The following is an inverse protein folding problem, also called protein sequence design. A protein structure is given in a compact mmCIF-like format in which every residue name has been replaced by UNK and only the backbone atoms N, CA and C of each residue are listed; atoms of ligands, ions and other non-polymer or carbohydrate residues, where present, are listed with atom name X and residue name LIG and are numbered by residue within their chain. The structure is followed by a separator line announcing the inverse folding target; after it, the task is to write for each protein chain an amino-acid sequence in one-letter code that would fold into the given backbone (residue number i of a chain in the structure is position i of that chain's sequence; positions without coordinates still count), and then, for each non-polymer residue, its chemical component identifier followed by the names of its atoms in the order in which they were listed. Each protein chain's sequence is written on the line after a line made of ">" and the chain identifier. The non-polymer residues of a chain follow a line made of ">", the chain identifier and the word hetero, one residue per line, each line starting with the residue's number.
data_IF_161582339093
#
_entry.id   IF_161582339093
#
_cell.length_a   1.000
_cell.length_b   1.000
_cell.length_c   1.000
_cell.angle_alpha   90.00
_cell.angle_beta   90.00
_cell.angle_gamma   90.00
#
_symmetry.space_group_name_H-M   'P 1'
#
loop_
_entity.id
_entity.type
_entity.pdbx_description
1 polymer ?
#
# COMPACT_ATOMS: atom_id res chain seq x y z
N UNK A 1 -29.03 -4.99 21.04
CA UNK A 1 -27.55 -5.32 20.24
C UNK A 1 -27.83 -5.81 19.01
N UNK A 2 -27.83 -5.40 18.29
CA UNK A 2 -28.04 -5.58 16.81
C UNK A 2 -28.62 -4.65 15.90
N UNK A 3 -27.79 -3.85 15.02
CA UNK A 3 -28.34 -3.14 14.32
C UNK A 3 -27.34 -2.21 13.42
N UNK A 4 -25.81 -2.29 13.81
CA UNK A 4 -24.70 -1.58 13.27
C UNK A 4 -23.89 -2.19 12.05
N UNK A 5 -24.40 -3.45 12.44
CA UNK A 5 -23.39 -4.19 11.28
C UNK A 5 -24.16 -4.39 9.96
N UNK A 6 -25.44 -3.99 9.53
CA UNK A 6 -25.62 -4.03 8.64
C UNK A 6 -25.54 -2.68 7.60
N UNK A 7 -24.66 -1.74 7.95
CA UNK A 7 -24.52 -0.83 6.79
C UNK A 7 -22.97 -0.97 6.11
N UNK A 8 -22.34 -1.69 6.26
CA UNK A 8 -21.06 -1.83 5.75
C UNK A 8 -20.72 -2.97 4.75
N UNK A 9 -21.56 -3.34 4.21
CA UNK A 9 -21.37 -4.24 2.84
C UNK A 9 -22.09 -3.55 1.85
N UNK A 10 -21.20 -2.85 0.59
CA UNK A 10 -21.80 -2.46 -0.18
C UNK A 10 -21.70 -3.43 -0.96
N UNK A 11 -22.35 -4.21 -1.19
CA UNK A 11 -23.29 -5.38 -2.34
C UNK A 11 -22.87 -5.31 -3.63
N UNK A 12 -21.05 -5.62 -3.98
CA UNK A 12 -20.34 -5.79 -5.24
C UNK A 12 -21.32 -6.92 -5.74
N UNK A 13 -22.04 -6.03 -6.74
CA UNK A 13 -22.80 -6.64 -7.93
C UNK A 13 -21.60 -6.41 -8.57
N UNK A 14 -20.82 -7.43 -9.17
CA UNK A 14 -20.35 -7.64 -10.63
C UNK A 14 -21.14 -7.29 -11.74
N UNK A 15 -21.03 -6.07 -12.17
CA UNK A 15 -21.80 -5.92 -13.50
C UNK A 15 -20.53 -6.33 -14.60
N UNK A 16 -20.92 -7.03 -15.70
CA UNK A 16 -19.99 -7.52 -16.71
C UNK A 16 -19.22 -6.42 -17.21
N UNK A 17 -18.77 -6.26 -17.21
CA UNK A 17 -17.89 -4.80 -17.98
C UNK A 17 -17.84 -5.18 -19.69
N UNK A 18 -18.62 -4.27 -20.54
CA UNK A 18 -18.19 -5.05 -22.09
C UNK A 18 -17.26 -4.88 -22.36
N UNK A 19 -16.89 -5.89 -22.87
CA UNK A 19 -15.59 -6.75 -23.30
C UNK A 19 -14.87 -5.55 -24.45
N UNK A 20 -14.45 -5.27 -24.07
CA UNK A 20 -13.44 -4.45 -25.15
C UNK A 20 -12.06 -4.94 -25.86
N UNK A 21 -11.59 -5.04 -26.92
CA UNK A 21 -10.74 -6.07 -27.24
C UNK A 21 -9.46 -5.86 -26.33
N UNK A 22 -9.28 -6.98 -25.69
CA UNK A 22 -7.93 -7.09 -25.35
C UNK A 22 -6.68 -6.39 -25.97
N UNK A 23 -6.42 -6.54 -27.14
CA UNK A 23 -5.59 -6.47 -27.98
C UNK A 23 -5.49 -4.82 -28.07
N UNK A 24 -6.20 -3.89 -27.90
CA UNK A 24 -6.35 -2.39 -28.06
C UNK A 24 -5.57 -1.18 -27.03
N UNK A 25 -6.53 -2.12 -25.50
CA UNK A 25 -6.00 -1.55 -24.08
C UNK A 25 -3.97 -1.81 -24.26
N UNK A 26 -4.04 -3.19 -24.55
CA UNK A 26 -2.57 -3.57 -24.10
C UNK A 26 -1.31 -2.86 -25.22
N UNK A 27 -1.63 -2.70 -26.11
CA UNK A 27 -1.15 -1.56 -27.02
C UNK A 27 -0.29 -0.05 -26.58
N UNK A 28 -2.09 0.56 -26.25
CA UNK A 28 -1.76 1.65 -26.01
C UNK A 28 -0.84 1.64 -24.21
N UNK A 29 -1.13 0.72 -23.50
CA UNK A 29 -0.27 0.92 -22.39
C UNK A 29 0.98 0.34 -22.23
N UNK A 30 1.36 -0.39 -23.23
CA UNK A 30 2.67 -1.34 -24.31
C UNK A 30 3.66 0.59 -24.49
N UNK A 31 2.48 1.07 -24.84
CA UNK A 31 3.52 2.63 -25.68
C UNK A 31 3.30 3.52 -24.63
N UNK A 32 2.59 3.53 -23.44
CA UNK A 32 2.37 4.32 -22.56
C UNK A 32 3.95 3.74 -21.54
N UNK A 33 4.10 2.92 -21.23
CA UNK A 33 5.07 2.09 -20.78
C UNK A 33 5.93 2.38 -20.84
N UNK A 34 6.38 1.94 -22.37
CA UNK A 34 7.98 2.43 -22.90
C UNK A 34 8.18 3.90 -22.98
N UNK A 35 7.39 4.72 -23.16
CA UNK A 35 7.26 6.22 -23.01
C UNK A 35 7.84 6.47 -21.74
N UNK A 36 7.25 6.17 -20.77
CA UNK A 36 7.59 6.61 -19.25
C UNK A 36 9.13 5.89 -19.35
N UNK A 37 9.22 4.66 -19.90
CA UNK A 37 10.20 3.85 -19.30
C UNK A 37 11.74 4.16 -19.56
N UNK A 38 11.57 5.13 -21.23
CA UNK A 38 12.94 5.45 -22.10
C UNK A 38 12.66 6.98 -21.05
N UNK A 39 11.58 8.20 -20.93
CA UNK A 39 11.57 9.40 -20.36
C UNK A 39 12.56 8.77 -19.19
N UNK A 40 12.46 8.41 -17.77
CA UNK A 40 12.63 8.19 -16.88
C UNK A 40 14.17 7.22 -17.04
N UNK A 41 14.64 6.46 -18.11
CA UNK A 41 15.98 5.94 -17.84
C UNK A 41 15.96 4.52 -17.39
N UNK A 42 15.10 3.64 -17.45
CA UNK A 42 14.46 2.65 -16.49
C UNK A 42 14.41 1.74 -17.08
N UNK A 43 14.01 0.03 -16.77
CA UNK A 43 13.79 -1.10 -17.43
C UNK A 43 13.18 -1.77 -15.89
N UNK A 44 11.64 -1.30 -16.07
CA UNK A 44 10.55 -1.98 -15.01
C UNK A 44 10.08 -3.00 -15.56
N UNK A 45 9.84 -3.27 -16.91
CA UNK A 45 8.55 -4.17 -17.23
C UNK A 45 9.04 -5.57 -17.68
N UNK A 46 7.89 -6.29 -17.94
CA UNK A 46 8.60 -8.00 -17.29
C UNK A 46 8.19 -8.52 -15.61
N UNK A 47 7.53 -9.81 -15.39
CA UNK A 47 7.05 -10.44 -14.88
C UNK A 47 8.58 -11.30 -14.05
N UNK A 48 8.26 -11.81 -12.50
CA UNK A 48 9.20 -12.60 -12.50
C UNK A 48 8.93 -13.46 -11.26
N UNK A 49 8.94 -14.62 -11.24
CA UNK A 49 8.57 -15.53 -9.97
C UNK A 49 9.24 -15.40 -9.06
N UNK A 50 7.95 -15.37 -7.90
CA UNK A 50 8.30 -15.16 -6.72
C UNK A 50 9.00 -16.68 -6.35
N UNK A 51 9.67 -16.56 -5.35
CA UNK A 51 10.44 -17.79 -4.46
C UNK A 51 10.17 -17.94 -3.35
N UNK A 52 9.76 -17.06 -2.62
CA UNK A 52 9.02 -16.64 -0.78
C UNK A 52 7.85 -17.14 -1.53
N UNK A 53 7.66 -18.53 -0.12
CA UNK A 53 6.26 -18.46 -0.15
C UNK A 53 5.14 -17.97 -0.03
N UNK A 54 5.02 -16.58 0.22
CA UNK A 54 4.21 -15.88 1.26
C UNK A 54 4.02 -14.50 -0.24
N UNK A 55 5.31 -14.27 -0.63
CA UNK A 55 5.33 -12.92 -1.47
C UNK A 55 4.49 -13.69 -3.12
N UNK A 56 4.09 -12.70 -3.43
CA UNK A 56 3.29 -12.84 -5.23
C UNK A 56 4.16 -12.54 -6.00
N UNK A 57 4.08 -13.18 -7.32
CA UNK A 57 4.81 -13.02 -8.34
C UNK A 57 4.83 -11.12 -8.73
N UNK A 58 6.14 -10.56 -9.34
CA UNK A 58 6.45 -9.82 -9.82
C UNK A 58 5.64 -9.55 -10.76
N UNK A 59 4.53 -8.49 -10.86
CA UNK A 59 3.57 -7.61 -12.14
C UNK A 59 3.92 -6.11 -11.44
N UNK A 60 3.56 -5.34 -12.37
CA UNK A 60 3.61 -3.58 -12.17
C UNK A 60 2.28 -3.32 -12.78
N UNK A 61 1.78 -2.27 -12.42
CA UNK A 61 0.59 -1.58 -13.08
C UNK A 61 1.14 -0.83 -14.41
N UNK A 62 0.20 -0.29 -15.14
CA UNK A 62 0.81 1.12 -15.90
C UNK A 62 0.89 2.11 -15.27
N UNK A 63 2.39 3.71 -16.06
CA UNK A 63 2.62 4.38 -14.80
C UNK A 63 1.39 5.56 -14.84
N UNK A 64 0.39 5.57 -16.07
CA UNK A 64 -0.72 6.64 -15.46
C UNK A 64 -1.02 6.31 -14.31
N UNK A 65 -1.35 4.90 -14.01
CA UNK A 65 -2.07 4.19 -12.64
C UNK A 65 -1.69 4.68 -11.49
N UNK A 66 -0.26 4.59 -11.40
CA UNK A 66 0.76 4.96 -10.08
C UNK A 66 0.56 6.57 -10.24
N UNK A 67 0.63 7.37 -10.76
CA UNK A 67 0.41 8.52 -11.41
C UNK A 67 -1.27 9.35 -10.51
N UNK A 68 -1.73 8.59 -11.09
CA UNK A 68 -3.18 8.83 -10.30
C UNK A 68 -3.60 8.77 -9.27
N UNK A 69 -2.87 7.13 -8.60
CA UNK A 69 -2.84 7.27 -7.18
C UNK A 69 -1.81 8.10 -6.32
N UNK A 70 -0.82 8.82 -6.69
CA UNK A 70 0.06 9.61 -6.15
C UNK A 70 -0.79 11.06 -6.47
N UNK A 71 -1.90 11.37 -7.27
CA UNK A 71 -2.53 12.67 -7.14
C UNK A 71 -3.30 12.81 -6.48
N UNK A 72 -3.73 11.36 -5.66
CA UNK A 72 -4.98 10.76 -4.76
C UNK A 72 -4.51 11.13 -3.67
N UNK A 73 -3.17 10.53 -3.38
CA UNK A 73 -2.23 10.51 -2.33
C UNK A 73 -2.00 12.19 -1.59
N UNK A 74 -2.20 12.92 -2.70
CA UNK A 74 -1.96 14.49 -2.38
C UNK A 74 -0.39 14.85 -1.88
N UNK A 75 0.14 14.09 -2.30
CA UNK A 75 2.00 13.94 -2.04
C UNK A 75 2.88 15.34 -1.58
N UNK A 76 3.23 15.35 -0.21
CA UNK A 76 3.46 16.27 -0.05
C UNK A 76 5.47 16.87 0.09
N UNK A 77 5.72 17.83 0.34
CA UNK A 77 7.32 18.07 1.01
C UNK A 77 8.02 17.25 1.32
N UNK A 78 7.00 16.99 2.68
CA UNK A 78 7.58 16.64 3.73
C UNK A 78 7.56 14.88 3.63
N UNK A 79 6.83 14.09 2.67
CA UNK A 79 6.13 12.50 3.03
C UNK A 79 7.69 11.87 2.62
N UNK A 80 7.31 10.97 3.44
CA UNK A 80 8.28 9.72 3.67
C UNK A 80 7.61 8.48 2.87
N UNK A 81 7.60 8.36 1.77
CA UNK A 81 7.02 6.89 0.52
C UNK A 81 7.61 6.44 0.67
N UNK A 82 6.74 5.05 1.33
CA UNK A 82 7.38 3.54 1.20
C UNK A 82 6.66 2.65 0.08
N UNK A 83 7.56 2.30 -1.43
CA UNK A 83 6.79 0.86 -1.61
C UNK A 83 7.06 -0.37 -1.21
N UNK A 84 6.10 -1.16 -0.77
CA UNK A 84 6.26 -2.17 0.06
C UNK A 84 6.05 -3.32 -1.51
N UNK A 85 7.07 -4.39 -0.91
CA UNK A 85 7.05 -5.36 -2.04
C UNK A 85 7.48 -4.41 -3.70
N UNK A 86 8.69 -3.79 -3.78
CA UNK A 86 8.98 -2.57 -4.14
C UNK A 86 9.35 -3.65 -6.23
N UNK A 87 9.64 -4.57 -5.44
CA UNK A 87 10.60 -5.42 -7.01
C UNK A 87 11.50 -4.35 -7.52
N UNK A 88 11.63 -4.04 -9.17
CA UNK A 88 12.28 -3.53 -9.94
C UNK A 88 12.03 -2.35 -9.57
N UNK A 89 11.70 -1.64 -8.78
CA UNK A 89 11.30 -0.22 -8.39
C UNK A 89 10.48 0.07 -9.24
N UNK A 90 9.22 0.10 -10.16
CA UNK A 90 8.48 1.24 -10.84
C UNK A 90 7.84 2.17 -9.98
N UNK A 91 7.35 1.35 -8.82
CA UNK A 91 6.33 2.53 -8.42
C UNK A 91 7.79 3.41 -7.19
N UNK A 92 8.67 3.14 -6.51
CA UNK A 92 9.60 4.01 -6.46
C UNK A 92 10.15 5.15 -6.77
N UNK A 93 10.65 4.86 -8.28
CA UNK A 93 11.09 5.99 -9.15
C UNK A 93 10.19 6.59 -9.95
N UNK A 94 8.64 6.42 -10.15
CA UNK A 94 7.95 7.21 -10.03
C UNK A 94 7.49 8.10 -9.24
N UNK A 95 7.27 7.87 -8.08
CA UNK A 95 6.97 8.23 -7.07
C UNK A 95 8.42 9.35 -6.91
N UNK A 96 9.44 9.16 -6.89
CA UNK A 96 10.79 9.57 -6.69
C UNK A 96 10.18 10.60 -7.87
N UNK A 97 9.35 11.16 -9.00
CA UNK A 97 9.60 12.46 -10.07
C UNK A 97 8.93 13.47 -8.91
N UNK A 98 7.76 13.36 -7.86
CA UNK A 98 7.41 14.32 -7.11
C UNK A 98 8.57 14.99 -6.25
N UNK A 99 8.44 16.01 -5.88
CA UNK A 99 9.00 16.61 -4.94
C UNK A 99 8.70 16.46 -3.64
N UNK A 100 8.57 15.06 -2.90
CA UNK A 100 8.63 14.46 -1.41
C UNK A 100 10.29 14.52 -0.97
N UNK A 101 10.28 13.92 0.70
CA UNK A 101 11.30 14.08 1.37
C UNK A 101 12.22 12.87 1.30
N UNK A 102 11.48 11.86 0.95
CA UNK A 102 12.50 10.45 0.53
C UNK A 102 11.36 9.48 -0.22
N UNK A 103 11.86 8.37 -0.85
CA UNK A 103 11.50 7.21 -1.24
C UNK A 103 12.11 6.21 -1.25
N UNK A 104 11.53 4.87 -0.51
CA UNK A 104 12.17 4.13 0.05
C UNK A 104 11.06 2.55 -0.85
N UNK A 105 12.13 2.19 -0.92
CA UNK A 105 11.50 0.56 -1.75
C UNK A 105 12.18 -0.55 -0.85
N UNK A 106 11.15 -1.14 -0.62
CA UNK A 106 10.91 -2.50 -0.15
C UNK A 106 10.84 -3.73 -0.51
N UNK A 107 11.89 -4.80 -0.46
CA UNK A 107 11.41 -5.98 -1.11
C UNK A 107 12.55 -7.05 -0.33
N UNK A 108 11.46 -8.29 0.00
CA UNK A 108 12.41 -9.70 0.01
C UNK A 108 13.50 -10.22 -0.57
N UNK A 109 13.15 -10.21 -2.24
CA UNK A 109 13.99 -10.51 -3.41
C UNK A 109 15.19 -9.45 -3.58
N UNK A 110 16.27 -10.13 -2.97
CA UNK A 110 17.72 -9.38 -3.44
C UNK A 110 18.14 -9.41 -4.99
N UNK A 111 17.31 -9.75 -5.56
CA UNK A 111 17.43 -10.30 -7.75
C UNK A 111 16.91 -8.81 -7.66
N UNK A 112 15.38 -9.22 -7.66
CA UNK A 112 14.64 -7.43 -8.08
C UNK A 112 15.01 -6.78 -7.42
N UNK A 113 15.42 -6.32 -6.01
CA UNK A 113 15.58 -5.13 -5.50
C UNK A 113 17.02 -4.74 -6.40
N UNK A 114 17.99 -5.63 -6.92
CA UNK A 114 19.13 -5.28 -7.33
C UNK A 114 18.95 -4.48 -8.24
N UNK A 115 18.16 -5.24 -9.21
CA UNK A 115 17.32 -4.66 -10.38
C UNK A 115 16.81 -2.97 -9.59
N UNK A 116 15.84 -2.88 -8.75
CA UNK A 116 15.20 -1.68 -8.63
C UNK A 116 16.75 -0.79 -8.15
N UNK A 117 17.47 -1.13 -7.56
CA UNK A 117 18.52 -0.09 -7.02
C UNK A 117 19.42 0.44 -8.18
N UNK A 118 19.36 -0.42 -9.48
CA UNK A 118 20.32 -0.02 -10.93
C UNK A 118 19.33 1.45 -11.33
N UNK A 119 17.80 0.61 -11.59
CA UNK A 119 16.81 1.51 -11.60
C UNK A 119 16.99 3.02 -11.09
N UNK A 120 16.74 2.77 -9.74
CA UNK A 120 16.69 4.19 -8.76
C UNK A 120 18.36 5.28 -9.26
N UNK A 121 19.35 4.12 -9.32
CA UNK A 121 21.11 5.18 -9.37
C UNK A 121 20.43 5.90 -11.04
N UNK A 122 19.95 5.08 -12.08
CA UNK A 122 20.33 5.89 -13.39
C UNK A 122 18.79 6.64 -13.58
N UNK A 123 17.78 6.53 -13.18
CA UNK A 123 16.72 7.77 -13.35
C UNK A 123 17.24 8.88 -13.49
N UNK A 124 16.38 9.39 -14.75
CA UNK A 124 16.17 10.58 -14.92
C UNK A 124 14.65 11.22 -14.19
N UNK A 125 14.54 12.73 -14.27
CA UNK A 125 13.77 13.60 -13.39
C UNK A 125 13.60 13.39 -12.31
N UNK A 126 14.66 12.70 -11.43
CA UNK A 126 14.30 12.75 -9.99
C UNK A 126 14.77 13.65 -9.07
N UNK A 127 13.55 14.23 -8.78
CA UNK A 127 13.32 15.05 -7.53
C UNK A 127 13.44 14.31 -6.13
N UNK A 128 13.36 13.55 -5.70
CA UNK A 128 13.39 13.17 -4.68
C UNK A 128 14.32 11.73 -4.02
N UNK A 129 15.33 11.89 -3.00
CA UNK A 129 16.06 10.76 -2.66
C UNK A 129 15.48 9.69 -2.48
N UNK A 130 16.12 8.49 -3.35
CA UNK A 130 15.61 7.27 -3.20
C UNK A 130 16.59 6.41 -2.47
N UNK A 131 16.00 5.26 -1.48
CA UNK A 131 16.78 4.24 -1.12
C UNK A 131 15.52 2.68 -0.82
N UNK A 132 16.59 1.84 -1.35
CA UNK A 132 16.10 0.50 -1.28
C UNK A 132 16.68 -0.16 -0.28
N UNK A 133 16.03 -1.35 0.44
CA UNK A 133 15.81 -2.29 1.54
C UNK A 133 15.78 -3.53 1.21
N UNK A 134 16.46 -4.57 1.30
CA UNK A 134 16.37 -6.09 1.28
C UNK A 134 16.29 -6.47 2.55
N UNK A 135 14.52 -6.55 2.93
CA UNK A 135 14.12 -6.95 4.16
C UNK A 135 12.62 -7.46 3.87
N UNK A 136 12.20 -8.15 4.82
CA UNK A 136 10.71 -8.57 5.25
C UNK A 136 9.80 -7.23 5.29
N UNK A 137 8.94 -7.01 4.77
CA UNK A 137 7.95 -5.64 5.46
C UNK A 137 7.76 -5.62 6.85
N UNK A 138 7.46 -6.82 7.05
CA UNK A 138 7.30 -7.29 8.86
C UNK A 138 8.40 -6.74 9.57
N UNK A 139 9.84 -6.80 8.96
CA UNK A 139 11.08 -6.26 9.95
C UNK A 139 11.29 -4.58 9.61
N UNK A 140 10.41 -4.03 8.90
CA UNK A 140 10.62 -2.34 8.48
C UNK A 140 10.71 -1.58 9.60
N UNK A 141 11.30 -0.58 9.55
CA UNK A 141 10.94 0.78 10.47
C UNK A 141 10.07 1.77 9.57
N UNK A 142 8.96 1.60 10.14
CA UNK A 142 7.80 2.88 9.66
C UNK A 142 7.45 4.10 10.29
N UNK A 143 8.62 4.51 11.45
CA UNK A 143 8.61 5.37 11.90
C UNK A 143 8.97 6.71 10.80
N UNK A 144 9.67 6.91 9.97
CA UNK A 144 9.63 7.82 9.49
C UNK A 144 8.82 8.13 8.06
N UNK A 145 8.21 6.96 8.07
CA UNK A 145 7.09 6.69 6.65
C UNK A 145 5.67 7.64 7.03
N UNK A 146 5.64 8.49 6.26
CA UNK A 146 4.08 9.10 5.89
C UNK A 146 2.95 8.56 5.25
N UNK A 147 3.75 7.94 4.44
CA UNK A 147 2.92 7.34 2.77
C UNK A 147 2.99 6.06 2.73
N UNK A 148 1.75 5.09 2.44
CA UNK A 148 2.48 3.41 1.90
C UNK A 148 1.71 3.11 1.28
N UNK A 149 2.86 2.68 -0.36
CA UNK A 149 2.41 2.05 -1.54
C UNK A 149 2.19 0.18 -1.25
N UNK A 150 0.94 -0.21 -1.25
CA UNK A 150 0.95 -2.22 -1.35
C UNK A 150 0.02 -1.92 -2.46
N UNK A 151 0.75 -3.30 -3.53
CA UNK A 151 0.07 -3.46 -4.60
C UNK A 151 -0.46 -5.28 -4.45
N UNK A 152 -0.68 -5.62 -3.71
CA UNK A 152 -0.77 -7.01 -3.44
C UNK A 152 0.38 -7.80 -3.06
N UNK A 153 1.39 -7.31 -2.31
CA UNK A 153 2.88 -7.65 -2.39
C UNK A 153 2.89 -9.55 -1.86
N UNK A 154 2.17 -9.54 -0.55
CA UNK A 154 2.18 -11.20 0.11
C UNK A 154 1.01 -11.15 0.70
N UNK A 155 0.28 -12.39 1.56
CA UNK A 155 -0.92 -13.35 2.01
C UNK A 155 -0.86 -12.27 3.29
N UNK A 156 -1.35 -13.05 3.85
CA UNK A 156 -2.46 -12.59 5.00
C UNK A 156 -1.06 -12.51 6.56
N UNK A 157 0.07 -13.48 6.22
CA UNK A 157 0.74 -13.80 7.46
C UNK A 157 1.61 -12.52 7.79
N UNK A 158 2.04 -12.08 6.06
CA UNK A 158 2.47 -10.78 6.22
C UNK A 158 1.88 -9.86 6.31
N UNK A 159 1.24 -9.43 5.66
CA UNK A 159 -0.13 -8.28 6.31
C UNK A 159 -0.36 -8.18 7.75
N UNK A 160 -0.68 -9.15 8.40
CA UNK A 160 -1.03 -8.75 9.73
C UNK A 160 0.20 -8.31 10.10
N UNK A 161 1.45 -8.72 9.97
CA UNK A 161 2.50 -8.38 10.74
C UNK A 161 2.84 -7.22 10.62
N UNK A 162 3.20 -6.82 8.97
CA UNK A 162 3.51 -5.20 8.37
C UNK A 162 2.24 -4.69 9.07
N UNK A 163 1.42 -4.72 9.46
CA UNK A 163 0.12 -3.95 9.82
C UNK A 163 0.37 -3.65 11.42
N UNK A 164 0.75 -4.62 12.02
CA UNK A 164 1.54 -4.57 13.75
C UNK A 164 2.59 -3.54 13.71
N UNK A 165 3.23 -3.58 12.60
CA UNK A 165 4.83 -2.86 13.05
C UNK A 165 4.21 -1.08 12.25
N UNK A 166 3.61 -1.22 11.60
CA UNK A 166 2.92 0.26 11.06
C UNK A 166 2.05 0.75 12.16
N UNK A 167 1.30 0.20 12.93
CA UNK A 167 0.73 0.92 14.30
C UNK A 167 1.75 0.92 15.40
N UNK A 168 2.88 0.02 15.81
CA UNK A 168 3.81 0.64 16.75
C UNK A 168 4.51 1.57 16.11
N UNK A 169 4.30 1.87 15.26
CA UNK A 169 5.48 2.85 14.69
C UNK A 169 4.65 4.11 15.01
N UNK A 170 3.55 3.98 14.71
CA UNK A 170 2.18 5.02 15.06
C UNK A 170 2.26 5.17 16.38
N UNK A 171 1.90 4.44 17.41
CA UNK A 171 2.27 4.54 18.49
C UNK A 171 3.92 5.20 19.19
N UNK A 172 4.23 4.80 18.41
CA UNK A 172 5.73 5.74 19.17
C UNK A 172 5.75 6.91 18.60
N UNK A 173 5.72 7.05 17.37
CA UNK A 173 5.73 8.27 16.89
C UNK A 173 4.36 9.02 16.11
N UNK A 174 3.25 9.69 16.62
CA UNK A 174 1.75 9.63 16.16
C UNK A 174 2.49 11.16 14.85
N UNK A 175 1.38 10.45 14.32
CA UNK A 175 1.42 11.56 12.98
C UNK A 175 0.20 10.89 11.91
N UNK A 176 0.18 11.92 10.99
CA UNK A 176 -1.21 11.09 10.05
C UNK A 176 0.13 10.25 8.65
N UNK A 177 -0.60 8.87 8.81
CA UNK A 177 -0.16 8.07 7.14
C UNK A 177 -1.08 8.13 6.82
N UNK A 178 -0.91 7.78 5.18
CA UNK A 178 -1.67 7.65 4.58
C UNK A 178 -1.68 6.15 3.74
N UNK A 179 -2.43 5.05 3.23
CA UNK A 179 -2.16 3.70 2.55
C UNK A 179 -2.61 3.78 1.12
N UNK A 180 -2.22 3.70 0.25
CA UNK A 180 -2.89 3.08 -1.20
C UNK A 180 -2.60 1.95 -0.94
N UNK A 181 -3.68 1.18 -1.14
CA UNK A 181 -3.82 -0.53 -1.08
C UNK A 181 -3.82 -0.96 -2.78
N UNK A 182 -3.47 -1.35 -3.94
CA UNK A 182 -4.19 -1.74 -4.91
C UNK A 182 -3.77 -3.10 -5.34
N UNK A 183 -5.30 -3.81 -5.86
CA UNK A 183 -5.87 -4.61 -5.63
C UNK A 183 -6.19 -5.43 -3.88
N UNK A 184 -7.28 -4.78 -3.49
CA UNK A 184 -7.01 -4.85 -2.34
C UNK A 184 -7.63 -6.33 -1.31
N UNK A 185 -6.85 -7.45 -1.90
CA UNK A 185 -7.96 -8.95 -1.50
C UNK A 185 -8.05 -8.92 0.03
N UNK A 186 -6.88 -8.34 1.08
CA UNK A 186 -7.11 -8.54 2.30
C UNK A 186 -8.05 -7.36 2.79
N UNK A 187 -8.64 -6.74 1.91
CA UNK A 187 -8.82 -5.20 2.68
C UNK A 187 -10.26 -5.23 4.28
N UNK A 188 -10.46 -6.70 4.26
CA UNK A 188 -10.89 -6.85 5.47
C UNK A 188 -10.13 -6.94 6.60
N UNK A 189 -8.49 -7.36 6.68
CA UNK A 189 -7.77 -7.28 7.50
C UNK A 189 -7.56 -5.66 7.74
N UNK A 190 -7.09 -4.71 7.09
CA UNK A 190 -6.57 -3.26 7.30
C UNK A 190 -8.20 -2.43 7.43
N UNK A 191 -9.43 -3.26 7.48
CA UNK A 191 -11.05 -2.68 7.87
C UNK A 191 -10.69 -2.68 9.70
N UNK A 192 -10.30 -4.05 9.91
CA UNK A 192 -10.71 -4.12 11.30
C UNK A 192 -9.74 -3.63 11.89
N UNK A 193 -8.51 -2.75 11.50
CA UNK A 193 -7.77 -1.94 12.25
C UNK A 193 -8.18 -0.68 12.78
N UNK A 194 -8.52 -1.11 14.32
CA UNK A 194 -9.02 0.58 14.80
C UNK A 194 -8.38 1.79 14.51
N UNK A 195 -7.19 1.80 13.97
CA UNK A 195 -6.42 2.91 13.91
C UNK A 195 -5.91 3.53 12.16
N UNK A 196 -7.07 2.77 11.58
CA UNK A 196 -7.24 3.18 9.93
C UNK A 196 -8.38 3.15 9.18
N UNK A 197 -8.86 3.79 8.76
CA UNK A 197 -9.78 4.63 8.06
C UNK A 197 -10.13 4.71 6.78
N UNK A 198 -10.90 3.72 5.88
CA UNK A 198 -11.05 4.15 4.46
C UNK A 198 -11.41 5.49 4.43
N UNK A 199 -11.48 6.15 3.08
CA UNK A 199 -11.21 7.08 2.72
C UNK A 199 -12.04 7.45 1.43
N UNK A 200 -11.57 6.27 0.37
CA UNK A 200 -11.49 6.33 -1.09
C UNK A 200 -11.52 4.74 -1.40
N UNK A 201 -12.53 4.85 -2.65
CA UNK A 201 -12.01 3.57 -3.17
C UNK A 201 -12.17 3.83 -4.59
N UNK A 202 -10.95 4.06 -4.90
CA UNK A 202 -11.01 4.34 -6.58
C UNK A 202 -10.75 3.54 -7.83
N UNK A 203 -11.69 2.83 -8.50
CA UNK A 203 -11.86 2.32 -9.42
C UNK A 203 -11.10 2.76 -11.06
N UNK A 204 -9.88 2.57 -11.57
CA UNK A 204 -9.31 2.87 -12.65
C UNK A 204 -10.50 2.45 -13.86
N UNK A 205 -10.58 3.57 -14.46
CA UNK A 205 -11.48 3.41 -15.77
C UNK A 205 -11.41 2.18 -16.48
N UNK A 206 -12.64 2.75 -17.74
CA UNK A 206 -12.96 0.75 -18.53
C UNK A 206 -11.25 0.79 -19.23
N UNK A 207 -10.91 2.05 -19.80
CA UNK A 207 -9.68 2.32 -20.70
C UNK A 207 -8.07 1.31 -20.02
N UNK A 208 -8.33 1.84 -18.59
CA UNK A 208 -7.43 1.08 -17.60
C UNK A 208 -7.21 -0.34 -18.04
N UNK A 209 -5.47 -1.02 -18.10
CA UNK A 209 -5.09 -2.36 -17.97
C UNK A 209 -5.87 -2.81 -15.69
N UNK A 210 -5.45 -2.01 -15.50
CA UNK A 210 -5.85 -2.39 -14.08
C UNK A 210 -7.47 -2.78 -13.73
N UNK A 211 -7.85 -3.89 -13.37
CA UNK A 211 -9.07 -4.28 -13.19
C UNK A 211 -9.77 -4.42 -11.88
N UNK A 212 -8.74 -4.01 -10.79
CA UNK A 212 -9.20 -4.05 -9.64
C UNK A 212 -9.19 -2.87 -9.11
N UNK A 213 -9.82 -2.35 -7.85
CA UNK A 213 -9.87 -1.39 -7.32
C UNK A 213 -8.32 -0.56 -6.30
N UNK A 214 -8.03 0.38 -6.17
CA UNK A 214 -7.53 0.91 -5.08
C UNK A 214 -8.01 1.73 -3.90
N UNK A 215 -7.73 1.17 -2.94
CA UNK A 215 -8.42 1.35 -1.54
C UNK A 215 -7.31 2.35 -1.03
N UNK A 216 -7.82 3.95 -0.68
CA UNK A 216 -7.08 4.76 0.40
C UNK A 216 -7.48 4.51 1.87
N UNK A 217 -6.39 4.47 2.45
CA UNK A 217 -6.94 4.75 3.72
C UNK A 217 -5.99 5.69 4.48
N UNK A 218 -6.62 6.05 5.72
CA UNK A 218 -5.61 7.08 6.54
C UNK A 218 -5.43 6.59 8.01
N UNK A 219 -4.55 7.12 8.91
CA UNK A 219 -4.57 7.08 10.08
C UNK A 219 -5.44 7.87 11.31
N UNK A 220 -6.05 6.82 11.54
CA UNK A 220 -7.14 8.02 12.31
C UNK A 220 -6.41 8.67 13.45
N UNK A 221 -6.83 9.59 14.45
CA UNK A 221 -6.14 10.35 15.29
C UNK A 221 -5.49 9.68 16.69
N UNK A 222 -4.13 9.23 16.12
CA UNK A 222 -3.44 8.34 17.28
C UNK A 222 -3.98 8.49 19.03
N UNK A 223 -3.97 9.65 19.09
CA UNK A 223 -4.44 10.01 20.65
C UNK A 223 -5.65 9.68 20.81
N UNK A 224 -6.60 8.91 20.12
CA UNK A 224 -7.73 8.92 19.75
C UNK A 224 -7.76 7.31 20.07
N UNK A 225 -7.07 6.87 19.37
CA UNK A 225 -6.61 5.05 19.58
C UNK A 225 -6.29 4.55 20.27
N UNK A 226 -5.11 5.44 21.19
CA UNK A 226 -4.09 5.25 22.51
C UNK A 226 -5.18 5.57 23.35
N UNK A 227 -6.16 6.57 23.51
CA UNK A 227 -7.45 6.88 25.01
C UNK A 227 -8.31 5.60 24.79
N UNK A 228 -8.84 5.22 23.65
CA UNK A 228 -9.59 4.14 23.44
C UNK A 228 -9.31 3.07 23.89
N UNK A 229 -7.84 2.16 24.08
CA UNK A 229 -6.97 1.66 24.66
C UNK A 229 -6.91 1.29 25.92
N UNK A 230 -6.43 2.21 26.31
CA UNK A 230 -6.59 2.69 27.79
C UNK A 230 -7.54 2.35 28.13
N UNK A 231 -8.58 2.76 27.88
CA UNK A 231 -9.94 2.55 28.36
C UNK A 231 -10.57 0.88 27.94
N UNK A 232 -10.06 0.47 27.36
CA UNK A 232 -10.23 -1.07 27.44
C UNK A 232 -9.91 -2.10 28.12
N UNK A 233 -8.75 -1.44 28.17
CA UNK A 233 -7.57 -2.26 29.53
C UNK A 233 -7.72 -1.97 30.73
N UNK A 234 -8.51 -1.09 31.06
CA UNK A 234 -9.55 -0.41 32.49
C UNK A 234 -10.82 -1.09 32.57
N UNK A 235 -11.49 -1.55 31.01
CA UNK A 235 -12.39 -2.32 31.63
C UNK A 235 -12.14 -3.37 31.62
N UNK A 236 -11.01 -4.06 31.00
CA UNK A 236 -11.14 -5.50 31.24
C UNK A 236 -10.43 -6.09 32.77
N UNK A 237 -9.54 -4.84 33.52
CA UNK A 237 -8.91 -4.85 34.75
C UNK A 237 -10.51 -5.03 35.45
N UNK A 238 -11.12 -4.16 35.22
CA UNK A 238 -12.76 -3.85 36.01
C UNK A 238 -13.17 -5.44 35.97
N UNK A 239 -13.41 -6.00 34.89
CA UNK A 239 -13.96 -6.97 34.88
C UNK A 239 -13.64 -8.36 35.14
N UNK A 240 -12.34 -8.05 35.44
CA UNK A 240 -10.91 -9.35 36.25
C UNK A 240 -11.84 -9.50 37.40
N UNK A 241 -11.89 -8.21 38.24
CA UNK A 241 -12.19 -8.13 39.89
C UNK A 241 -13.19 -8.19 40.25
N UNK A 242 -14.47 -8.64 39.83
CA UNK A 242 -16.04 -8.62 39.97
C UNK A 242 -16.03 -10.40 40.21
N UNK A 243 -15.78 -10.56 41.39
CA UNK A 243 -15.72 -11.97 42.26
C UNK A 243 -17.61 -12.51 41.66
N UNK A 244 -17.21 -13.28 40.90
CA UNK A 244 -18.57 -14.38 40.66
C UNK A 244 -18.96 -14.67 42.05
N UNK A 245 -20.35 -14.31 42.15
CA UNK A 245 -21.21 -13.90 43.30
C UNK A 245 -21.99 -15.27 42.46
N UNK A 246 -22.10 -16.76 43.46
CA UNK A 246 -23.39 -18.23 42.90
C UNK A 246 -24.39 -17.49 43.48
N UNK A 247 -25.69 -17.15 42.69
CA UNK A 247 -26.87 -17.56 43.77
C UNK A 247 -27.10 -18.76 43.34
#
# INVERSE_FOLDING_TARGET
>A
MSTLAAELTPEYRFSPAPKVPRYCTSLLNRTCDFFWEARLGIHTTGGALSLHPDARDYGCLAYDTYFKIFDRLELQPDDVVVDIGCGKGRVVCAAATYSVKEVIGVDIDPHLLALGQANGRRMRGRRAPVRFACQSAADFNFEPVSTVVLISPFGEATMEKTLTRIEQSLEARPRSLRIAYGNPVLSLMLAAKRWLKLYECWRPGRWSRVKFPVHFYRSACVAFVVALRKLDEELALVTETIPYCPV
#
